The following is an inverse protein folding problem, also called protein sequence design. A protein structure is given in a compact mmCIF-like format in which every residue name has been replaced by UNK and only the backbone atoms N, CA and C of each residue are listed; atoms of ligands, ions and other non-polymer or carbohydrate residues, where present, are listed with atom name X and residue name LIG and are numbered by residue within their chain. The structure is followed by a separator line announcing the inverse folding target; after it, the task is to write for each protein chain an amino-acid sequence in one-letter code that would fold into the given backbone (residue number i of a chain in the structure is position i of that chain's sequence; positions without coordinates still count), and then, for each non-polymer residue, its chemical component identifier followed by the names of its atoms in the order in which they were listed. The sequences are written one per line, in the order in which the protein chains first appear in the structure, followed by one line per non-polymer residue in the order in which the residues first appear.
data_IF_896599055198
#
_entry.id   IF_896599055198
#
_cell.length_a   1.000
_cell.length_b   1.000
_cell.length_c   1.000
_cell.angle_alpha   90.00
_cell.angle_beta   90.00
_cell.angle_gamma   90.00
#
_symmetry.space_group_name_H-M   'P 1'
#
loop_
_entity.id
_entity.type
_entity.pdbx_description
1 polymer ?
#
# COMPACT_ATOMS: atom_id res chain seq x y z
N UNK A 1 7.29 18.63 -10.68
CA UNK A 1 7.85 18.34 -9.75
C UNK A 1 6.35 18.19 -8.81
N UNK A 2 6.56 16.92 -8.36
CA UNK A 2 5.14 16.06 -7.79
C UNK A 2 5.95 16.24 -5.98
N UNK A 3 5.52 16.79 -5.13
CA UNK A 3 6.20 16.91 -4.12
C UNK A 3 5.48 15.51 -3.28
N UNK A 4 6.88 14.72 -2.65
CA UNK A 4 6.86 13.73 -1.98
C UNK A 4 5.25 14.07 -0.63
N UNK A 5 4.77 13.35 -0.35
CA UNK A 5 3.82 13.40 0.29
C UNK A 5 3.78 12.96 2.11
N UNK A 6 4.10 13.86 2.73
CA UNK A 6 4.16 13.81 4.47
C UNK A 6 3.52 12.29 4.35
N UNK A 7 2.15 12.53 4.59
CA UNK A 7 1.54 11.32 4.95
C UNK A 7 0.33 10.75 4.35
N UNK A 8 -0.22 9.54 4.33
CA UNK A 8 -0.96 8.88 3.33
C UNK A 8 -1.75 7.72 4.44
N UNK A 9 -2.92 8.01 5.00
CA UNK A 9 -3.92 6.90 5.28
C UNK A 9 -4.82 6.33 4.43
N UNK A 10 -4.74 5.09 4.67
CA UNK A 10 -5.24 4.24 4.00
C UNK A 10 -6.87 3.36 5.10
N UNK A 11 -7.79 3.87 4.85
CA UNK A 11 -8.89 3.29 5.76
C UNK A 11 -8.88 1.57 4.66
N UNK A 12 -9.54 0.50 5.82
CA UNK A 12 -9.52 -0.80 5.62
C UNK A 12 -11.03 -1.39 6.01
N UNK A 13 -11.84 -0.38 6.75
CA UNK A 13 -12.75 -0.97 7.52
C UNK A 13 -13.86 -1.68 6.68
N UNK A 14 -13.61 -1.24 5.52
CA UNK A 14 -15.19 -1.46 4.46
C UNK A 14 -14.46 -2.51 3.41
N UNK A 15 -13.04 -2.61 3.83
CA UNK A 15 -12.42 -3.69 2.68
C UNK A 15 -13.04 -4.53 2.84
N UNK A 16 -13.64 -5.24 1.87
CA UNK A 16 -14.38 -6.79 1.72
C UNK A 16 -13.25 -8.36 0.63
N UNK A 17 -12.93 -7.17 -0.38
CA UNK A 17 -11.97 -8.13 -1.22
C UNK A 17 -11.11 -7.39 -1.78
N UNK A 18 -10.07 -8.74 -1.96
CA UNK A 18 -8.70 -8.32 -2.70
C UNK A 18 -8.88 -7.66 -3.82
N UNK A 19 -10.33 -7.28 -4.62
CA UNK A 19 -9.96 -6.58 -5.55
C UNK A 19 -10.58 -5.24 -5.27
N UNK A 20 -11.23 -4.59 -3.85
CA UNK A 20 -11.61 -3.55 -3.53
C UNK A 20 -9.97 -2.81 -2.58
N UNK A 21 -9.07 -4.02 -2.03
CA UNK A 21 -7.81 -3.48 -0.95
C UNK A 21 -6.94 -2.83 -2.40
N UNK A 22 -6.27 -3.77 -3.20
CA UNK A 22 -5.81 -2.84 -4.53
C UNK A 22 -6.03 -1.83 -5.27
N UNK A 23 -7.71 -1.76 -5.31
CA UNK A 23 -8.61 -0.58 -6.14
C UNK A 23 -8.04 0.45 -4.79
N UNK A 24 -8.52 0.44 -3.66
CA UNK A 24 -8.20 1.42 -2.33
C UNK A 24 -6.68 1.47 -2.00
N UNK A 25 -5.97 0.95 -2.24
CA UNK A 25 -4.20 1.03 -2.33
C UNK A 25 -4.06 2.30 -3.90
N UNK A 26 -4.50 1.60 -5.27
CA UNK A 26 -4.25 3.02 -6.21
C UNK A 26 -5.04 3.73 -5.57
N UNK A 27 -6.16 3.88 -5.57
CA UNK A 27 -6.67 5.74 -4.97
C UNK A 27 -6.04 6.23 -3.84
N UNK A 28 -5.23 5.15 -3.30
CA UNK A 28 -4.71 6.61 -2.01
C UNK A 28 -3.44 6.89 -2.17
N UNK A 29 -2.49 6.25 -3.01
CA UNK A 29 -1.00 6.33 -3.16
C UNK A 29 -1.20 6.28 -4.52
N UNK A 30 -2.34 7.21 -5.62
CA UNK A 30 -1.87 7.98 -6.63
C UNK A 30 -1.46 7.10 -7.78
N UNK A 31 -1.82 5.66 -8.09
CA UNK A 31 -1.25 4.73 -8.61
C UNK A 31 -1.84 5.21 -10.49
N UNK A 32 -1.27 4.66 -11.46
CA UNK A 32 -2.02 5.43 -12.66
C UNK A 32 -2.89 4.50 -13.09
N UNK A 33 -3.48 5.24 -13.76
CA UNK A 33 -5.52 4.42 -14.20
C UNK A 33 -5.16 3.23 -14.82
N UNK A 34 -3.73 2.43 -15.78
CA UNK A 34 -3.41 1.41 -16.03
C UNK A 34 -3.24 0.16 -14.96
N UNK A 35 -3.18 0.42 -13.51
CA UNK A 35 -2.69 -0.42 -12.70
C UNK A 35 -3.64 -1.93 -12.78
N UNK A 36 -2.43 -3.01 -12.66
CA UNK A 36 -3.32 -4.27 -12.75
C UNK A 36 -4.31 -5.16 -11.92
N UNK A 37 -4.10 -4.11 -10.53
CA UNK A 37 -4.54 -4.57 -9.44
C UNK A 37 -4.28 -6.20 -9.23
N UNK A 38 -3.44 -6.28 -8.81
CA UNK A 38 -2.37 -7.37 -8.30
C UNK A 38 -1.14 -7.05 -7.65
N UNK A 39 -0.46 -8.41 -6.93
CA UNK A 39 0.30 -8.26 -5.93
C UNK A 39 1.66 -7.62 -6.81
N UNK A 40 1.97 -8.28 -8.40
CA UNK A 40 3.18 -7.60 -8.96
C UNK A 40 3.28 -6.59 -9.19
N UNK A 41 1.94 -6.16 -9.94
CA UNK A 41 1.36 -4.73 -10.09
C UNK A 41 1.78 -3.73 -8.98
N UNK A 42 1.24 -3.72 -7.72
CA UNK A 42 1.71 -3.50 -6.97
C UNK A 42 3.31 -3.01 -6.26
N UNK A 43 4.12 -4.52 -6.68
CA UNK A 43 5.06 -3.92 -6.52
C UNK A 43 5.94 -3.35 -7.34
N UNK A 44 5.33 -3.50 -8.99
CA UNK A 44 6.23 -2.42 -9.87
C UNK A 44 5.93 -1.01 -9.29
N UNK A 45 4.59 -0.86 -8.82
CA UNK A 45 3.75 0.42 -8.49
C UNK A 45 4.56 0.98 -7.73
N UNK A 46 4.70 0.96 -6.59
CA UNK A 46 5.76 1.33 -5.06
C UNK A 46 7.21 1.74 -5.49
N UNK A 47 7.67 0.62 -6.03
CA UNK A 47 9.04 0.54 -6.44
C UNK A 47 9.35 1.63 -7.77
N UNK A 48 8.19 1.54 -8.45
CA UNK A 48 9.28 2.39 -10.15
C UNK A 48 8.38 3.40 -10.58
N UNK A 49 6.62 3.84 -10.11
CA UNK A 49 5.50 4.33 -11.05
C UNK A 49 5.14 5.30 -9.87
N UNK A 50 5.41 5.73 -8.58
CA UNK A 50 5.00 6.91 -7.50
C UNK A 50 6.11 6.96 -6.77
N UNK A 51 6.15 7.97 -6.23
CA UNK A 51 6.81 8.82 -4.68
C UNK A 51 5.64 8.05 -3.79
N UNK A 52 6.24 7.24 -3.25
CA UNK A 52 5.47 6.72 -1.73
C UNK A 52 5.70 7.93 -0.77
N UNK A 53 4.94 7.93 0.01
CA UNK A 53 4.73 8.95 0.77
C UNK A 53 5.64 8.65 2.00
N UNK A 54 5.78 9.90 3.18
CA UNK A 54 7.11 9.98 4.15
C UNK A 54 6.70 8.56 5.05
N UNK A 55 5.17 8.46 5.31
CA UNK A 55 4.29 8.11 6.35
C UNK A 55 3.33 7.28 5.67
N UNK A 56 2.81 6.18 5.89
CA UNK A 56 1.71 5.13 4.89
C UNK A 56 1.41 4.63 6.27
N UNK A 57 -0.08 4.98 6.50
CA UNK A 57 -1.00 4.33 7.84
C UNK A 57 -2.32 3.03 7.24
N UNK A 58 -2.05 2.45 7.93
CA UNK A 58 -3.51 1.62 7.36
C UNK A 58 -4.27 1.76 8.77
N UNK A 59 -5.35 2.26 8.64
CA UNK A 59 -6.52 2.21 9.44
C UNK A 59 -7.35 1.14 9.55
N UNK A 60 -7.81 0.18 10.53
CA UNK A 60 -8.78 -0.73 10.78
C UNK A 60 -7.83 -1.84 10.55
N UNK A 61 -6.60 -2.03 11.01
CA UNK A 61 -5.81 -3.24 9.79
C UNK A 61 -5.95 -4.73 10.82
N UNK A 62 -6.11 -4.30 12.22
CA UNK A 62 -6.44 -5.59 12.87
C UNK A 62 -7.66 -6.21 12.53
N UNK A 63 -8.61 -5.90 12.25
CA UNK A 63 -10.33 -6.39 11.75
C UNK A 63 -9.56 -6.67 10.27
N UNK A 64 -8.98 -6.21 9.35
CA UNK A 64 -8.77 -6.18 8.12
C UNK A 64 -7.58 -7.50 8.19
N UNK A 65 -6.87 -7.76 8.77
CA UNK A 65 -6.06 -8.91 8.73
C UNK A 65 -6.91 -10.12 9.40
N UNK A 66 -7.67 -10.14 10.32
CA UNK A 66 -8.02 -11.01 10.68
C UNK A 66 -9.10 -11.75 9.31
N UNK A 67 -9.84 -11.02 8.64
CA UNK A 67 -10.85 -11.11 7.71
C UNK A 67 -9.93 -11.85 6.79
N UNK A 68 -8.69 -10.74 5.88
CA UNK A 68 -7.90 -11.02 5.05
C UNK A 68 -6.38 -11.70 5.05
N UNK A 69 -6.38 -12.46 5.75
CA UNK A 69 -4.86 -12.96 6.03
C UNK A 69 -3.70 -12.91 5.19
N UNK A 70 -4.35 -13.64 3.92
CA UNK A 70 -3.65 -13.88 2.62
C UNK A 70 -3.17 -12.50 2.48
N UNK A 71 -3.69 -11.59 1.93
CA UNK A 71 -3.77 -10.20 1.43
C UNK A 71 -2.83 -8.81 2.37
N UNK A 72 -3.23 -9.17 4.40
CA UNK A 72 -2.57 -8.42 5.20
C UNK A 72 -1.00 -8.97 4.95
N UNK A 73 -0.90 -10.63 4.58
CA UNK A 73 0.57 -11.09 4.56
C UNK A 73 1.30 -10.42 3.61
N UNK A 74 0.32 -10.53 2.48
CA UNK A 74 1.01 -10.17 1.23
C UNK A 74 1.92 -8.48 1.23
N UNK A 75 0.72 -7.35 1.41
CA UNK A 75 0.70 -6.73 1.70
C UNK A 75 2.09 -5.75 3.05
N UNK A 76 2.56 -6.36 3.79
CA UNK A 76 3.37 -6.60 4.44
C UNK A 76 4.30 -6.64 3.69
N UNK A 77 4.63 -8.26 3.36
CA UNK A 77 5.63 -8.84 2.63
C UNK A 77 6.17 -7.57 1.87
N UNK A 78 5.77 -7.10 0.48
CA UNK A 78 5.90 -6.19 -0.45
C UNK A 78 6.28 -4.96 0.40
N UNK A 79 6.16 -4.11 0.88
CA UNK A 79 5.85 -3.03 2.09
C UNK A 79 7.48 -3.48 2.77
N UNK A 80 7.85 -4.54 3.37
CA UNK A 80 8.84 -4.90 4.33
C UNK A 80 10.08 -4.86 3.19
N UNK A 81 9.48 -6.04 2.26
CA UNK A 81 10.67 -5.82 1.24
C UNK A 81 11.01 -4.33 0.29
N UNK A 82 10.56 -3.36 0.32
CA UNK A 82 10.14 -2.29 -0.45
C UNK A 82 11.36 -1.31 0.36
N UNK A 83 11.05 -1.65 1.94
CA UNK A 83 11.80 -0.66 2.73
C UNK A 83 13.61 -1.55 3.18
N UNK A 84 14.05 -2.96 2.49
CA UNK A 84 14.86 -3.80 2.36
C UNK A 84 15.84 -3.22 1.80
N UNK A 85 15.00 -3.11 0.57
CA UNK A 85 15.56 -2.48 -1.20
C UNK A 85 15.91 -1.46 -1.27
N UNK A 86 14.97 -0.52 -1.11
CA UNK A 86 14.64 1.19 -1.31
C UNK A 86 14.64 1.88 -0.23
N UNK A 87 15.12 1.89 0.89
CA UNK A 87 14.89 2.25 2.40
C UNK A 87 14.65 4.24 2.33
N UNK A 88 15.43 4.37 0.81
CA UNK A 88 15.40 5.92 0.88
C UNK A 88 13.79 6.63 0.58
N UNK A 89 12.98 5.58 -0.60
CA UNK A 89 12.11 5.78 -1.44
C UNK A 89 11.16 4.94 -0.31
N UNK A 90 10.94 4.16 0.22
CA UNK A 90 9.83 3.76 1.37
C UNK A 90 9.58 4.36 2.02
N UNK A 91 8.35 3.99 2.31
CA UNK A 91 7.44 4.99 3.56
C UNK A 91 7.54 4.00 4.91
N UNK A 92 7.80 5.12 6.34
CA UNK A 92 7.50 4.52 7.41
C UNK A 92 6.21 4.18 7.53
N UNK A 93 5.93 2.20 7.95
CA UNK A 93 4.65 1.90 7.98
C UNK A 93 3.60 1.86 8.97
N UNK A 94 2.39 2.42 9.35
CA UNK A 94 1.87 2.27 10.45
C UNK A 94 1.08 1.78 10.31
N UNK A 95 0.43 0.61 11.70
CA UNK A 95 -0.78 -0.79 11.14
C UNK A 95 -1.67 -0.43 12.34
N UNK A 96 -3.02 0.29 12.40
CA UNK A 96 -3.69 0.78 13.73
C UNK A 96 -4.85 0.15 13.27
#
# INVERSE_FOLDING_TARGET
MVVRKDEVTVDLNDVSSSLELQSRLMTSLDFPGWYGRNWDAFWDAITGLVDMPHRLRFVGWTDFADRHPRDAKQLRECLARMRAELPIHAAVVAYD
#
